data_IF_497632213168
#
_entry.id   IF_497632213168
#
_cell.length_a   1.000
_cell.length_b   1.000
_cell.length_c   1.000
_cell.angle_alpha   90.00
_cell.angle_beta   90.00
_cell.angle_gamma   90.00
#
_symmetry.space_group_name_H-M   'P 1'
#
loop_
_entity.id
_entity.type
_entity.pdbx_description
1 polymer ?
#
# COMPACT_ATOMS: atom_id res chain seq x y z
N UNK A 1 -4.79 -7.61 4.07
CA UNK A 1 -3.36 -6.51 3.99
C UNK A 1 -3.14 -6.12 3.08
N UNK A 2 -2.51 -4.81 2.33
CA UNK A 2 -2.63 -4.44 0.91
C UNK A 2 -1.10 -4.60 0.70
N UNK A 3 -0.90 -4.42 -0.91
CA UNK A 3 0.51 -4.12 -1.28
C UNK A 3 -0.08 -3.29 -2.74
N UNK A 4 1.43 -3.03 -3.52
CA UNK A 4 1.75 -1.77 -4.26
C UNK A 4 1.72 -2.32 -5.59
N UNK A 5 1.35 -2.12 -6.60
CA UNK A 5 1.32 -2.22 -7.58
C UNK A 5 2.61 -1.74 -8.60
N UNK A 6 4.03 -1.95 -8.66
CA UNK A 6 4.83 -1.26 -9.57
C UNK A 6 4.78 -0.27 -10.57
N UNK A 7 4.11 -0.91 -11.49
CA UNK A 7 4.23 -0.79 -12.36
C UNK A 7 2.94 0.40 -12.42
N UNK A 8 2.07 0.15 -11.53
CA UNK A 8 0.74 1.32 -11.66
C UNK A 8 1.45 2.53 -10.44
N UNK A 9 2.69 2.71 -9.78
CA UNK A 9 2.85 3.22 -8.60
C UNK A 9 2.95 4.46 -9.48
N UNK A 10 3.11 5.82 -9.00
CA UNK A 10 3.40 7.05 -9.42
C UNK A 10 4.20 7.81 -8.55
N UNK A 11 5.08 7.01 -7.67
CA UNK A 11 6.04 7.57 -6.51
C UNK A 11 5.46 8.47 -5.95
N UNK A 12 4.10 8.79 -5.86
CA UNK A 12 4.10 10.44 -5.06
C UNK A 12 3.97 10.57 -3.94
N UNK A 13 4.28 9.78 -3.14
CA UNK A 13 3.76 9.91 -1.19
C UNK A 13 2.93 9.77 -0.93
N UNK A 14 1.52 10.11 -1.40
CA UNK A 14 0.98 9.70 -0.18
C UNK A 14 0.30 8.67 0.37
N UNK A 15 0.40 7.69 0.07
CA UNK A 15 0.13 6.40 0.92
C UNK A 15 1.21 6.23 2.26
N UNK A 16 2.04 7.44 2.01
CA UNK A 16 2.92 7.34 3.03
C UNK A 16 2.69 8.25 4.05
N UNK A 17 1.88 9.35 3.46
CA UNK A 17 1.29 10.94 4.48
C UNK A 17 0.66 10.07 5.37
N UNK A 18 -0.76 9.08 4.62
CA UNK A 18 -1.50 9.08 4.86
C UNK A 18 -1.26 7.71 6.28
N UNK A 19 -0.53 7.32 6.17
CA UNK A 19 -0.28 5.31 6.69
C UNK A 19 -0.17 6.21 8.34
N UNK A 20 -0.83 5.71 9.09
CA UNK A 20 -0.73 6.23 10.42
C UNK A 20 0.29 5.44 11.64
N UNK A 21 0.96 4.18 10.93
CA UNK A 21 1.53 3.36 11.41
C UNK A 21 2.53 2.84 10.77
N UNK A 22 3.24 4.51 9.97
CA UNK A 22 4.03 4.45 8.85
C UNK A 22 4.68 3.00 8.44
N UNK A 23 3.90 2.41 7.63
CA UNK A 23 3.86 0.79 7.03
C UNK A 23 4.57 1.11 5.95
N UNK A 24 4.80 1.59 5.41
CA UNK A 24 5.33 2.28 4.02
C UNK A 24 6.83 2.66 3.59
N UNK A 25 7.98 1.59 3.25
CA UNK A 25 8.86 1.61 2.99
C UNK A 25 9.52 2.73 1.81
N UNK A 26 10.07 3.30 2.09
CA UNK A 26 10.55 4.03 0.76
C UNK A 26 11.95 4.11 0.12
N UNK A 27 12.41 2.67 0.39
CA UNK A 27 13.95 2.46 -0.04
C UNK A 27 14.05 1.90 -1.17
N UNK A 28 14.19 2.71 -2.19
CA UNK A 28 14.18 2.05 -3.62
C UNK A 28 12.83 2.53 -4.50
N UNK A 29 11.82 1.70 -3.77
CA UNK A 29 10.33 1.60 -4.09
C UNK A 29 9.96 1.61 -2.91
N UNK A 30 8.43 1.55 -3.22
CA UNK A 30 7.27 2.15 -2.39
C UNK A 30 6.61 0.56 -2.15
N UNK A 31 6.61 0.09 -0.69
CA UNK A 31 6.36 -1.30 -0.35
C UNK A 31 6.04 -1.46 1.32
N UNK A 32 4.46 -1.80 1.26
CA UNK A 32 3.91 -1.97 2.24
C UNK A 32 4.45 -2.90 3.46
N UNK A 33 5.03 -2.70 4.38
CA UNK A 33 5.57 -3.63 5.31
C UNK A 33 4.32 -4.49 6.13
N UNK A 34 4.45 -5.72 5.61
CA UNK A 34 3.21 -6.31 6.18
C UNK A 34 3.28 -6.75 7.60
N UNK A 35 4.29 -6.96 8.48
CA UNK A 35 4.30 -7.05 9.82
C UNK A 35 3.83 -5.90 10.66
N UNK A 36 4.09 -4.62 9.58
CA UNK A 36 3.19 -3.37 10.85
C UNK A 36 2.01 -3.27 9.97
N UNK A 37 1.46 -2.97 9.28
CA UNK A 37 0.35 -2.91 8.47
C UNK A 37 -0.40 -3.48 8.87
N UNK A 38 -1.63 -2.91 9.41
CA UNK A 38 -2.96 -3.04 10.60
C UNK A 38 -3.99 -3.50 8.88
N UNK A 39 -3.85 -3.28 7.88
CA UNK A 39 -5.29 -3.18 6.99
C UNK A 39 -5.92 -2.09 7.41
N UNK A 40 -5.91 -0.91 8.06
CA UNK A 40 -6.84 0.63 7.76
C UNK A 40 -7.66 0.57 6.58
N UNK A 41 -6.85 0.13 5.29
CA UNK A 41 -7.30 0.64 3.78
C UNK A 41 -6.50 2.12 3.69
N UNK A 42 -6.64 2.82 4.29
CA UNK A 42 -6.29 4.42 4.37
C UNK A 42 -5.49 4.51 2.37
N UNK A 43 -4.12 3.88 3.09
CA UNK A 43 -3.65 4.21 1.46
C UNK A 43 -3.92 3.46 0.27
N UNK A 44 -5.18 3.03 0.14
CA UNK A 44 -5.81 2.47 -1.28
C UNK A 44 -6.61 3.31 -1.18
N UNK A 45 -7.64 4.41 -0.43
CA UNK A 45 -8.53 5.28 -0.29
C UNK A 45 -7.74 6.44 -1.07
N UNK A 46 -6.28 6.61 -0.89
CA UNK A 46 -5.86 8.10 -1.18
C UNK A 46 -4.95 7.89 -2.37
N UNK A 47 -4.89 6.82 -3.15
CA UNK A 47 -4.03 6.55 -4.02
C UNK A 47 -4.62 6.64 -5.31
N UNK A 48 -3.89 7.63 -6.09
CA UNK A 48 -4.50 8.36 -7.04
C UNK A 48 -4.58 7.97 -8.52
N UNK A 49 -3.31 6.80 -8.35
CA UNK A 49 -2.88 5.71 -9.39
C UNK A 49 -4.05 4.69 -9.23
N UNK A 50 -4.39 4.39 -8.31
CA UNK A 50 -5.21 2.95 -7.55
C UNK A 50 -4.26 1.89 -7.87
N UNK A 51 -2.85 1.82 -7.52
CA UNK A 51 -1.95 0.92 -7.51
C UNK A 51 -1.93 0.02 -6.01
N UNK A 52 -2.54 0.28 -5.21
CA UNK A 52 -2.64 -0.36 -4.27
C UNK A 52 -4.01 -1.20 -3.74
N UNK A 53 -3.86 -2.70 -3.81
CA UNK A 53 -5.20 -3.19 -3.44
C UNK A 53 -4.90 -4.12 -2.46
N UNK A 54 -6.10 -4.74 -2.42
CA UNK A 54 -5.90 -5.71 -0.77
C UNK A 54 -5.55 -7.35 -1.31
N UNK A 55 -4.76 -7.72 -0.56
CA UNK A 55 -4.32 -9.22 -0.78
C UNK A 55 -5.40 -9.61 0.18
N UNK A 56 -6.53 -10.05 0.00
CA UNK A 56 -7.11 -11.37 0.65
C UNK A 56 -6.66 -12.93 -0.18
N UNK A 57 -6.63 -13.50 0.55
CA UNK A 57 -6.00 -15.08 0.82
C UNK A 57 -7.20 -15.58 0.50
N UNK A 58 -8.28 -15.21 0.29
CA UNK A 58 -9.54 -16.15 -0.17
C UNK A 58 -10.01 -16.00 -1.33
N UNK A 59 -9.22 -15.50 -2.57
CA UNK A 59 -9.59 -15.48 -3.98
C UNK A 59 -8.99 -16.60 -4.72
N UNK A 60 -8.16 -17.29 -3.53
CA UNK A 60 -7.43 -18.35 -4.65
C UNK A 60 -8.10 -19.37 -4.45
N UNK A 61 -9.73 -19.23 -4.22
CA UNK A 61 -10.34 -20.79 -4.09
C UNK A 61 -10.99 -21.12 -5.58
#
# INVERSE_FOLDING_TARGET
MYIIIRDKCSVCGLCADVCPVEAISQIGEYKIVQDICTGCGLCCQSCPSEAIIQCDFKDIS
#
